data_IF_225649982109
#
_entry.id   IF_225649982109
#
_cell.length_a   1.000
_cell.length_b   1.000
_cell.length_c   1.000
_cell.angle_alpha   90.00
_cell.angle_beta   90.00
_cell.angle_gamma   90.00
#
_symmetry.space_group_name_H-M   'P 1'
#
loop_
_entity.id
_entity.type
_entity.pdbx_description
1 polymer ?
#
# COMPACT_ATOMS: atom_id res chain seq x y z
N UNK A 1 26.15 -14.84 23.99
CA UNK A 1 26.83 -14.92 22.70
C UNK A 1 27.20 -13.51 22.52
N UNK A 2 28.37 -13.19 21.74
CA UNK A 2 28.85 -11.87 21.58
C UNK A 2 28.23 -11.35 20.48
N UNK A 3 28.10 -9.54 20.05
CA UNK A 3 27.42 -8.93 19.93
C UNK A 3 27.84 -9.13 18.38
N UNK A 4 29.68 -9.53 18.21
CA UNK A 4 30.06 -9.78 17.13
C UNK A 4 29.54 -11.23 16.23
N UNK A 5 29.38 -12.08 17.12
CA UNK A 5 28.98 -13.36 16.66
C UNK A 5 27.02 -13.29 16.12
N UNK A 6 26.37 -12.30 17.11
CA UNK A 6 24.90 -12.07 16.79
C UNK A 6 25.02 -11.53 14.97
N UNK A 7 25.64 -10.29 15.22
CA UNK A 7 25.40 -9.48 13.50
C UNK A 7 26.13 -10.59 12.26
N UNK A 8 27.37 -11.70 12.71
CA UNK A 8 27.97 -12.54 11.90
C UNK A 8 27.18 -13.49 11.31
N UNK A 9 26.00 -13.95 12.58
CA UNK A 9 25.02 -15.17 12.17
C UNK A 9 23.62 -14.16 10.98
N UNK A 10 23.64 -13.13 11.14
CA UNK A 10 22.53 -12.27 10.65
C UNK A 10 22.91 -11.86 8.67
N UNK A 11 24.44 -12.39 8.85
CA UNK A 11 25.55 -11.81 7.46
C UNK A 11 25.49 -13.14 6.58
N UNK A 12 25.41 -14.56 7.79
CA UNK A 12 25.92 -15.83 7.59
C UNK A 12 24.16 -16.35 6.77
N UNK A 13 23.45 -16.31 7.40
CA UNK A 13 21.85 -16.12 7.29
C UNK A 13 21.63 -15.50 5.74
N UNK A 14 22.38 -14.72 5.28
CA UNK A 14 21.64 -13.29 4.14
C UNK A 14 20.37 -12.60 4.15
N UNK A 15 20.24 -12.75 5.54
CA UNK A 15 19.22 -11.98 6.32
C UNK A 15 19.55 -10.18 5.59
N UNK A 16 21.21 -9.70 5.73
CA UNK A 16 21.03 -8.46 5.69
C UNK A 16 22.65 -8.42 5.12
N UNK A 17 22.95 -8.31 3.98
CA UNK A 17 24.56 -7.16 3.78
C UNK A 17 24.75 -6.54 4.77
N UNK A 18 25.95 -6.94 4.67
CA UNK A 18 26.78 -5.77 6.51
C UNK A 18 26.78 -3.64 5.22
N UNK A 19 26.32 -3.90 4.39
CA UNK A 19 26.08 -2.62 4.15
C UNK A 19 24.31 -2.06 4.63
N UNK A 20 23.96 -3.23 4.65
CA UNK A 20 22.51 -2.59 5.09
C UNK A 20 22.28 -2.72 6.55
N UNK A 21 23.24 -3.34 7.19
CA UNK A 21 23.01 -3.20 8.66
C UNK A 21 24.00 -1.96 9.28
N UNK A 22 25.16 -1.09 8.17
CA UNK A 22 25.88 0.01 8.92
C UNK A 22 24.98 1.04 8.43
N UNK A 23 23.85 0.87 7.14
CA UNK A 23 22.97 1.69 6.71
C UNK A 23 22.05 2.21 7.94
N UNK A 24 21.48 1.01 8.39
CA UNK A 24 20.22 1.15 9.43
C UNK A 24 20.81 0.65 10.87
N UNK A 25 22.21 0.79 11.09
CA UNK A 25 22.22 0.83 12.57
C UNK A 25 23.36 2.52 12.79
N UNK A 26 23.27 3.42 11.30
CA UNK A 26 24.18 4.57 11.69
C UNK A 26 25.57 4.53 12.21
N UNK A 27 26.24 3.22 11.72
CA UNK A 27 27.60 2.94 12.08
C UNK A 27 28.42 3.31 10.46
N UNK A 28 29.77 3.72 10.44
CA UNK A 28 30.32 3.96 9.23
C UNK A 28 30.56 2.40 9.04
N UNK A 29 30.32 2.21 7.47
CA UNK A 29 30.87 0.68 6.86
C UNK A 29 32.20 -0.01 7.40
N UNK A 30 33.41 0.78 6.77
CA UNK A 30 34.27 0.60 7.37
C UNK A 30 34.42 0.19 8.84
N UNK A 31 34.34 1.49 9.75
CA UNK A 31 34.08 0.72 11.30
C UNK A 31 33.40 -0.33 11.27
N UNK A 32 32.28 -0.57 11.01
CA UNK A 32 31.72 -1.83 11.32
C UNK A 32 32.42 -3.05 10.35
N UNK A 33 33.15 -2.59 9.29
CA UNK A 33 34.02 -4.39 9.19
C UNK A 33 35.12 -4.33 9.99
N UNK A 34 35.98 -3.37 10.53
CA UNK A 34 37.08 -3.68 11.49
C UNK A 34 36.49 -3.60 12.67
N UNK A 35 34.86 -3.46 13.01
CA UNK A 35 35.00 -4.22 14.46
C UNK A 35 34.35 -5.89 14.60
N UNK A 36 34.03 -6.10 12.82
CA UNK A 36 33.38 -7.50 12.88
C UNK A 36 34.83 -7.94 12.76
N UNK A 37 36.12 -7.61 12.24
CA UNK A 37 36.99 -8.69 12.25
C UNK A 37 38.18 -8.17 13.54
N UNK A 38 37.57 -7.88 14.65
CA UNK A 38 38.46 -7.39 15.98
C UNK A 38 39.45 -6.63 15.95
N UNK A 39 39.61 -5.29 14.82
CA UNK A 39 40.90 -4.65 14.56
C UNK A 39 40.46 -2.89 14.28
N UNK A 40 39.37 -2.87 14.92
CA UNK A 40 38.72 -1.30 15.09
C UNK A 40 39.20 -0.99 16.58
N UNK A 41 40.68 -0.24 16.07
CA UNK A 41 40.99 0.75 17.26
C UNK A 41 40.27 2.00 17.76
N UNK A 42 38.84 2.59 17.37
CA UNK A 42 38.22 3.75 17.50
C UNK A 42 37.08 3.59 18.63
N UNK A 43 36.03 3.94 19.21
CA UNK A 43 35.40 4.03 19.99
C UNK A 43 34.34 2.63 19.71
N UNK A 44 34.61 1.87 20.61
CA UNK A 44 34.01 0.31 20.22
C UNK A 44 32.62 0.66 20.85
N UNK A 45 32.45 1.01 22.04
CA UNK A 45 31.58 1.25 22.92
C UNK A 45 30.32 2.06 22.15
N UNK A 46 30.76 2.64 21.20
CA UNK A 46 29.60 3.95 20.71
C UNK A 46 29.32 2.85 19.42
N UNK A 47 29.90 1.61 18.47
CA UNK A 47 29.39 1.10 17.92
C UNK A 47 28.54 -0.04 18.61
N UNK A 48 29.27 -0.59 19.71
CA UNK A 48 28.27 -1.73 20.29
C UNK A 48 27.02 -1.01 20.91
N UNK A 49 26.52 -0.14 21.21
CA UNK A 49 25.32 0.86 21.23
C UNK A 49 24.63 1.01 20.17
N UNK A 50 25.19 1.58 19.20
CA UNK A 50 24.30 1.47 17.65
C UNK A 50 23.87 0.09 17.40
N UNK A 51 24.65 -0.81 17.04
CA UNK A 51 24.08 -2.04 17.21
C UNK A 51 23.42 -2.83 17.90
N UNK A 52 23.51 -2.26 19.25
CA UNK A 52 22.78 -2.73 20.48
C UNK A 52 21.01 -2.43 20.22
N UNK A 53 21.00 -0.94 19.81
CA UNK A 53 19.95 -0.11 19.83
C UNK A 53 19.03 -0.63 18.42
N UNK A 54 19.67 -0.97 17.28
CA UNK A 54 19.64 -1.23 15.81
C UNK A 54 18.95 -2.73 15.99
N UNK A 55 19.23 -3.84 16.85
CA UNK A 55 19.45 -4.78 17.17
C UNK A 55 17.51 -5.66 18.15
N UNK A 56 17.58 -4.30 19.32
CA UNK A 56 16.95 -4.14 19.80
C UNK A 56 15.55 -3.65 19.39
N UNK A 57 15.62 -2.71 18.10
CA UNK A 57 14.30 -2.42 17.20
C UNK A 57 14.16 -3.25 16.64
N UNK A 58 14.91 -3.70 15.95
CA UNK A 58 14.31 -5.25 15.24
C UNK A 58 13.31 -6.15 15.85
N UNK A 59 14.12 -6.37 17.08
CA UNK A 59 13.50 -7.48 17.93
C UNK A 59 12.20 -7.08 18.32
N UNK A 60 11.98 -5.74 18.46
CA UNK A 60 10.72 -4.93 18.91
C UNK A 60 9.54 -4.60 16.94
N UNK A 61 10.59 -4.68 16.50
CA UNK A 61 9.37 -5.02 15.18
C UNK A 61 8.94 -6.18 15.15
N UNK A 62 10.24 -7.32 14.93
CA UNK A 62 9.73 -8.60 14.87
C UNK A 62 8.45 -9.10 16.02
N UNK A 63 8.28 -8.44 17.15
CA UNK A 63 7.43 -8.51 18.11
C UNK A 63 6.40 -7.90 17.88
N UNK A 64 6.38 -6.61 17.83
CA UNK A 64 5.12 -6.05 17.23
C UNK A 64 4.05 -6.47 15.60
N UNK A 65 5.30 -6.99 14.83
CA UNK A 65 4.60 -7.20 13.66
C UNK A 65 4.78 -9.11 13.21
N UNK A 66 4.52 -9.71 14.38
CA UNK A 66 4.27 -11.38 13.90
C UNK A 66 2.99 -11.15 13.70
N UNK A 67 1.84 -10.83 14.09
CA UNK A 67 0.57 -10.32 13.56
C UNK A 67 0.53 -8.92 13.63
N UNK A 68 0.51 -8.22 11.95
CA UNK A 68 0.17 -7.08 12.13
C UNK A 68 -1.21 -7.19 12.28
N UNK A 69 -2.01 -6.72 13.14
CA UNK A 69 -3.45 -6.93 13.88
C UNK A 69 -4.54 -6.83 12.45
N UNK A 70 -5.40 -8.07 12.56
CA UNK A 70 -6.38 -7.81 11.49
C UNK A 70 -7.22 -6.88 11.92
N UNK A 71 -7.50 -6.35 10.25
CA UNK A 71 -8.24 -5.14 10.50
C UNK A 71 -9.41 -5.00 11.76
N UNK A 72 -8.73 -3.75 12.17
CA UNK A 72 -9.74 -3.54 13.65
C UNK A 72 -10.86 -2.58 13.16
N UNK A 73 -12.21 -3.59 13.06
CA UNK A 73 -13.14 -2.94 12.83
C UNK A 73 -13.90 -2.17 13.91
N UNK A 74 -13.70 -0.69 13.14
CA UNK A 74 -14.12 0.43 13.95
C UNK A 74 -15.83 0.89 13.24
N UNK A 75 -16.40 1.62 13.97
CA UNK A 75 -17.82 2.46 13.59
C UNK A 75 -18.07 3.29 12.10
N UNK A 76 -16.51 3.54 11.91
CA UNK A 76 -16.55 4.08 10.27
C UNK A 76 -16.51 2.84 9.52
N UNK A 77 -15.58 1.53 9.73
CA UNK A 77 -15.51 0.62 8.85
C UNK A 77 -17.54 -0.24 8.71
N UNK A 78 -17.79 -0.19 9.55
CA UNK A 78 -19.11 -0.81 9.36
C UNK A 78 -20.42 0.18 8.41
N UNK A 79 -19.91 1.38 8.88
CA UNK A 79 -20.55 2.30 7.71
C UNK A 79 -20.03 2.01 6.37
N UNK A 80 -18.88 2.04 5.82
CA UNK A 80 -18.39 1.77 4.86
C UNK A 80 -18.57 0.36 4.57
N UNK A 81 -18.55 -0.25 4.95
CA UNK A 81 -19.15 -2.19 4.58
C UNK A 81 -20.55 -2.07 4.29
N UNK A 82 -21.60 -1.20 5.03
CA UNK A 82 -22.73 -1.43 4.84
C UNK A 82 -23.82 -0.62 3.62
N UNK A 83 -22.73 0.44 3.00
CA UNK A 83 -23.12 1.16 1.96
C UNK A 83 -22.36 0.41 0.91
N UNK A 84 -21.15 -0.32 1.00
CA UNK A 84 -20.53 -1.31 -0.39
C UNK A 84 -21.90 -1.89 -0.43
N UNK A 85 -21.74 -2.65 0.78
CA UNK A 85 -22.75 -3.85 0.49
C UNK A 85 -24.29 -3.75 -0.12
N UNK A 86 -24.88 -2.52 0.27
CA UNK A 86 -25.87 -1.79 -0.58
C UNK A 86 -26.00 -1.25 -2.12
N UNK A 87 -24.72 -1.17 -2.37
CA UNK A 87 -24.15 -0.78 -4.06
C UNK A 87 -24.23 -2.50 -4.92
N UNK A 88 -23.71 -3.10 -4.00
CA UNK A 88 -23.53 -4.46 -4.65
C UNK A 88 -24.94 -5.20 -4.60
N UNK A 89 -25.45 -4.99 -3.77
CA UNK A 89 -27.06 -5.83 -3.44
C UNK A 89 -27.63 -5.27 -4.32
N UNK A 90 -27.90 -4.18 -4.61
CA UNK A 90 -29.17 -3.22 -5.30
C UNK A 90 -28.18 -2.12 -6.84
N UNK A 91 -27.78 -3.06 -7.18
CA UNK A 91 -26.33 -2.71 -8.22
C UNK A 91 -26.52 -0.94 -8.40
N UNK A 92 -26.59 -0.35 -7.64
CA UNK A 92 -26.38 1.45 -7.44
C UNK A 92 -24.71 1.60 -7.41
N UNK A 93 -24.69 3.06 -7.40
CA UNK A 93 -23.94 3.95 -7.16
C UNK A 93 -23.80 4.51 -5.12
N UNK A 94 -23.19 4.65 -4.54
CA UNK A 94 -23.23 4.98 -2.97
C UNK A 94 -21.36 5.96 -3.04
N UNK A 95 -22.27 7.33 -2.19
CA UNK A 95 -20.75 8.07 -2.02
C UNK A 95 -20.40 7.80 -0.39
N UNK A 96 -19.12 7.11 -0.56
CA UNK A 96 -18.74 7.37 1.37
C UNK A 96 -17.72 8.99 1.21
N UNK A 97 -18.24 9.31 2.32
CA UNK A 97 -17.78 10.94 2.74
C UNK A 97 -17.18 10.76 4.44
N UNK A 98 -16.26 11.57 4.63
CA UNK A 98 -16.26 11.46 6.27
C UNK A 98 -14.81 12.67 6.33
N UNK A 99 -14.43 12.97 8.19
CA UNK A 99 -13.25 13.53 7.67
C UNK A 99 -12.04 12.65 7.10
N UNK A 100 -11.01 13.54 6.92
CA UNK A 100 -9.76 12.83 6.84
C UNK A 100 -8.99 11.82 7.89
N UNK A 101 -8.73 10.93 7.54
CA UNK A 101 -7.87 9.82 8.74
C UNK A 101 -9.05 8.54 9.79
N UNK A 102 -10.11 9.40 9.11
CA UNK A 102 -11.17 8.27 9.71
C UNK A 102 -11.21 6.72 9.74
N UNK A 103 -10.43 6.42 8.12
CA UNK A 103 -10.18 4.83 8.14
C UNK A 103 -10.71 4.58 6.78
N UNK A 104 -11.90 5.12 5.90
CA UNK A 104 -12.75 5.19 5.17
C UNK A 104 -11.84 4.36 3.52
N UNK A 105 -10.38 4.87 3.38
CA UNK A 105 -9.74 3.79 2.32
C UNK A 105 -9.31 2.71 3.36
N UNK A 106 -9.06 2.63 4.38
CA UNK A 106 -8.83 1.02 4.86
C UNK A 106 -9.57 0.48 5.07
N UNK A 107 -10.94 0.90 5.09
CA UNK A 107 -12.06 0.00 5.47
C UNK A 107 -12.16 -0.55 3.91
N UNK A 108 -12.16 0.38 3.05
CA UNK A 108 -12.48 -0.02 1.27
C UNK A 108 -11.68 -0.91 0.95
N UNK A 109 -10.21 -1.06 1.42
CA UNK A 109 -8.93 -1.70 1.13
C UNK A 109 -9.44 -3.39 1.91
N UNK A 110 -10.13 -3.34 2.92
CA UNK A 110 -10.55 -4.90 3.45
C UNK A 110 -12.12 -5.01 3.01
N UNK A 111 -12.41 -4.72 3.07
CA UNK A 111 -13.95 -4.70 1.87
C UNK A 111 -13.74 -5.62 1.06
N UNK A 112 -12.49 -4.70 0.18
CA UNK A 112 -12.06 -5.51 -1.49
C UNK A 112 -11.35 -6.78 -1.03
N UNK A 113 -10.45 -7.23 -0.02
CA UNK A 113 -9.81 -8.25 0.67
C UNK A 113 -11.06 -9.86 0.84
N UNK A 114 -11.39 -9.30 1.56
CA UNK A 114 -13.08 -10.23 2.08
C UNK A 114 -14.00 -10.52 1.36
N UNK A 115 -14.01 -9.94 0.26
CA UNK A 115 -15.23 -9.98 -0.59
C UNK A 115 -14.67 -10.34 -2.11
N UNK A 116 -14.87 -11.19 -3.26
CA UNK A 116 -15.08 -11.25 -4.49
C UNK A 116 -15.44 -10.18 -5.24
N UNK A 117 -14.97 -10.16 -6.70
CA UNK A 117 -14.87 -9.28 -7.82
C UNK A 117 -15.65 -7.91 -6.90
N UNK A 118 -14.48 -7.44 -6.49
CA UNK A 118 -14.57 -5.92 -5.80
C UNK A 118 -12.81 -5.29 -6.24
N UNK A 119 -12.91 -3.89 -6.83
CA UNK A 119 -11.97 -3.85 -7.51
C UNK A 119 -11.48 -2.09 -6.78
N UNK A 120 -10.26 -2.00 -6.69
CA UNK A 120 -10.16 -0.63 -6.11
C UNK A 120 -9.51 0.27 -7.09
N UNK A 121 -10.08 1.68 -7.51
CA UNK A 121 -8.55 2.02 -7.92
C UNK A 121 -8.73 3.82 -6.49
N UNK A 122 -7.44 4.59 -7.27
CA UNK A 122 -7.29 5.55 -6.11
C UNK A 122 -6.49 6.57 -7.19
N UNK A 123 -7.71 7.38 -7.47
CA UNK A 123 -7.66 8.97 -8.14
C UNK A 123 -6.29 9.69 -7.23
N UNK A 124 -6.26 10.53 -8.47
CA UNK A 124 -5.27 11.44 -7.56
C UNK A 124 -4.63 12.44 -8.69
N UNK A 125 -4.21 13.70 -8.67
CA UNK A 125 -4.03 14.45 -9.63
C UNK A 125 -3.18 14.29 -10.95
N UNK A 126 -2.13 13.68 -10.72
CA UNK A 126 -1.37 12.84 -11.90
C UNK A 126 -2.28 11.47 -12.57
N UNK A 127 -3.38 11.49 -11.98
CA UNK A 127 -4.23 10.19 -12.61
C UNK A 127 -6.02 10.51 -12.66
N UNK A 128 -5.84 12.16 -12.94
CA UNK A 128 -7.39 12.12 -12.53
C UNK A 128 -7.94 12.08 -14.58
N UNK A 129 -7.06 12.43 -15.26
CA UNK A 129 -7.90 11.83 -16.67
C UNK A 129 -8.76 10.78 -16.93
N UNK A 130 -9.87 11.02 -17.72
CA UNK A 130 -10.55 9.38 -18.00
C UNK A 130 -9.72 8.29 -18.25
N UNK A 131 -8.51 8.93 -19.52
CA UNK A 131 -8.18 7.65 -19.90
C UNK A 131 -7.26 6.83 -18.86
N UNK A 132 -6.62 7.95 -18.21
CA UNK A 132 -5.95 7.44 -17.05
C UNK A 132 -6.68 6.44 -16.12
N UNK A 133 -7.80 7.22 -15.36
CA UNK A 133 -8.80 6.29 -14.68
C UNK A 133 -9.25 4.81 -15.37
N UNK A 134 -9.96 4.72 -16.56
CA UNK A 134 -10.12 3.50 -17.47
C UNK A 134 -8.72 2.46 -17.14
N UNK A 135 -7.37 3.56 -17.28
CA UNK A 135 -6.32 2.34 -17.86
C UNK A 135 -5.97 1.87 -16.26
N UNK A 136 -6.01 2.69 -15.23
CA UNK A 136 -5.85 1.87 -13.55
C UNK A 136 -7.25 0.45 -13.36
N UNK A 137 -7.89 1.16 -13.77
CA UNK A 137 -9.17 -0.08 -13.80
C UNK A 137 -8.87 -0.96 -14.54
N UNK A 138 -8.08 -1.06 -15.51
CA UNK A 138 -8.09 -2.04 -16.20
C UNK A 138 -6.91 -2.85 -15.99
N UNK A 139 -5.67 -2.32 -14.98
CA UNK A 139 -4.61 -3.26 -14.59
C UNK A 139 -5.14 -3.72 -13.40
N UNK A 140 -6.26 -3.20 -12.91
CA UNK A 140 -6.89 -3.70 -11.12
C UNK A 140 -7.96 -4.85 -11.79
N UNK A 141 -8.39 -4.95 -12.92
CA UNK A 141 -9.24 -5.86 -13.47
C UNK A 141 -7.95 -7.09 -14.35
N UNK A 142 -6.75 -7.15 -14.11
CA UNK A 142 -5.66 -8.35 -14.37
C UNK A 142 -5.64 -8.19 -15.98
N UNK A 143 -5.83 -6.78 -16.70
CA UNK A 143 -5.48 -6.55 -18.08
C UNK A 143 -4.23 -5.86 -18.14
N UNK A 144 -3.30 -6.64 -18.48
CA UNK A 144 -1.97 -5.87 -18.37
C UNK A 144 -1.53 -5.58 -19.73
N UNK A 145 -2.42 -5.75 -20.87
CA UNK A 145 -2.00 -5.12 -22.54
C UNK A 145 -2.87 -4.59 -22.87
N UNK A 146 -3.74 -3.73 -21.86
CA UNK A 146 -5.12 -2.54 -22.24
C UNK A 146 -5.28 -1.52 -23.64
N UNK A 147 -5.88 -1.37 -24.25
CA UNK A 147 -5.66 -0.63 -25.39
C UNK A 147 -6.02 1.00 -24.94
N UNK A 148 -4.72 1.47 -25.76
CA UNK A 148 -4.67 2.83 -25.72
C UNK A 148 -5.83 3.76 -25.92
N UNK A 149 -6.41 3.58 -26.49
CA UNK A 149 -7.67 3.61 -27.71
C UNK A 149 -8.95 4.01 -25.86
N UNK A 150 -9.61 5.04 -25.91
CA UNK A 150 -10.52 5.04 -24.91
C UNK A 150 -11.82 4.80 -25.10
N UNK A 151 -12.09 4.23 -26.27
CA UNK A 151 -13.21 3.51 -26.95
C UNK A 151 -13.43 1.77 -26.62
N UNK A 152 -12.56 1.54 -27.22
CA UNK A 152 -11.92 -0.23 -27.25
C UNK A 152 -11.53 -0.25 -25.34
N UNK A 153 -11.15 0.44 -24.87
CA UNK A 153 -10.85 0.33 -23.64
C UNK A 153 -12.02 0.27 -22.62
N UNK A 154 -12.41 1.35 -22.36
CA UNK A 154 -14.03 1.00 -22.15
C UNK A 154 -14.83 0.05 -22.35
N UNK A 155 -14.67 -0.22 -23.61
CA UNK A 155 -15.43 -1.54 -23.82
C UNK A 155 -15.00 -2.76 -23.44
N UNK A 156 -14.25 -3.24 -23.61
CA UNK A 156 -12.89 -4.39 -22.51
C UNK A 156 -13.23 -4.52 -21.54
N UNK A 157 -13.34 -3.14 -20.92
CA UNK A 157 -13.72 -3.17 -19.20
C UNK A 157 -15.38 -3.31 -18.87
N UNK A 158 -16.10 -2.80 -19.64
CA UNK A 158 -17.56 -3.05 -19.14
C UNK A 158 -17.54 -4.79 -20.03
N UNK A 159 -17.32 -5.34 -20.46
CA UNK A 159 -17.31 -6.77 -21.00
C UNK A 159 -17.05 -7.68 -20.03
N UNK A 160 -15.41 -7.19 -19.43
CA UNK A 160 -15.05 -7.65 -18.19
C UNK A 160 -16.09 -7.87 -16.54
N UNK A 161 -16.69 -6.72 -16.47
CA UNK A 161 -17.51 -6.34 -15.28
C UNK A 161 -18.77 -6.58 -15.77
N UNK A 162 -19.68 -6.80 -16.66
CA UNK A 162 -20.73 -7.70 -17.06
C UNK A 162 -21.36 -8.90 -16.94
N UNK A 163 -22.17 -9.00 -15.91
CA UNK A 163 -22.41 -10.37 -15.44
C UNK A 163 -21.61 -10.60 -14.07
N UNK A 164 -20.56 -10.15 -13.89
CA UNK A 164 -19.76 -10.43 -12.66
C UNK A 164 -20.34 -9.68 -11.11
N UNK A 165 -21.35 -9.17 -11.20
CA UNK A 165 -22.08 -8.14 -9.66
C UNK A 165 -20.87 -8.05 -9.02
N UNK A 166 -20.39 -7.04 -9.34
CA UNK A 166 -19.05 -6.61 -9.03
C UNK A 166 -19.28 -4.89 -8.93
N UNK A 167 -18.22 -4.53 -8.37
CA UNK A 167 -18.19 -3.64 -7.01
C UNK A 167 -16.82 -2.72 -7.50
N UNK A 168 -17.11 -1.66 -8.19
CA UNK A 168 -15.81 -0.50 -8.49
C UNK A 168 -16.00 0.57 -7.54
N UNK A 169 -14.90 0.34 -6.71
CA UNK A 169 -14.35 1.56 -5.73
C UNK A 169 -13.62 2.52 -6.48
N UNK A 170 -13.65 3.59 -6.46
CA UNK A 170 -13.07 5.00 -6.26
C UNK A 170 -12.52 5.50 -5.37
N UNK A 171 -11.46 5.34 -5.01
CA UNK A 171 -11.00 6.45 -3.80
C UNK A 171 -9.87 7.59 -4.10
N UNK A 172 -10.40 8.68 -3.21
CA UNK A 172 -9.30 9.75 -3.56
C UNK A 172 -10.35 10.91 -5.09
N UNK A 173 -11.80 10.72 -4.90
CA UNK A 173 -12.70 11.12 -5.99
C UNK A 173 -12.61 12.39 -6.07
N UNK A 174 -12.46 12.96 -5.25
CA UNK A 174 -12.24 14.79 -5.33
C UNK A 174 -11.04 15.28 -6.00
N UNK A 175 -10.13 13.76 -6.16
CA UNK A 175 -8.73 14.46 -7.38
C UNK A 175 -9.72 14.13 -8.49
N UNK A 176 -10.91 14.14 -8.96
CA UNK A 176 -11.30 14.02 -10.29
C UNK A 176 -11.48 14.60 -11.00
N UNK A 177 -11.50 15.41 -12.34
CA UNK A 177 -11.82 16.60 -12.56
C UNK A 177 -13.70 16.60 -12.63
N UNK A 178 -14.12 17.78 -12.30
CA UNK A 178 -15.39 18.19 -12.93
C UNK A 178 -15.25 18.32 -14.36
N UNK A 179 -15.51 17.53 -15.19
CA UNK A 179 -15.82 18.02 -16.82
C UNK A 179 -17.33 18.23 -16.24
N UNK A 180 -17.18 20.10 -16.73
CA UNK A 180 -18.81 21.09 -16.77
C UNK A 180 -19.13 20.37 -18.11
N UNK A 181 -20.07 19.37 -18.19
CA UNK A 181 -20.89 18.93 -19.55
C UNK A 181 -20.67 20.36 -20.40
N UNK A 182 -20.31 20.51 -21.84
CA UNK A 182 -20.20 21.55 -22.56
C UNK A 182 -21.66 22.10 -22.35
N UNK A 183 -21.85 23.23 -22.02
CA UNK A 183 -23.16 24.12 -22.00
C UNK A 183 -24.06 24.00 -23.12
N UNK A 184 -24.59 23.34 -23.11
CA UNK A 184 -25.94 23.15 -24.02
C UNK A 184 -26.19 24.59 -24.74
N UNK A 185 -25.99 25.33 -25.14
CA UNK A 185 -26.56 26.46 -25.30
C UNK A 185 -28.39 25.80 -26.33
N UNK A 186 -28.78 25.84 -25.19
CA UNK A 186 -30.56 25.72 -25.86
C UNK A 186 -30.68 26.91 -26.45
N UNK A 187 -31.15 26.69 -27.41
CA UNK A 187 -31.44 27.88 -28.58
C UNK A 187 -32.81 28.57 -27.80
#
# INVERSE_FOLDING_TARGET
MTLINQIKQLLDNQTYTQREIAAQSGVNPGALSAYLKGTYAGNVEKVEYALNNWLATREKKEKVFVEAPHFIEIPTAKKVFNALDMAKILPTMVTVYGASGVGKTKACQEYKKVNQNVWMITASPARATLSSVLYELALELGINDAPRRKDRLSRLITKKLKGTQGLVIIDESDHLPYDKPAQHNRP
#
